data_IF_713147621138
#
_entry.id   IF_713147621138
#
_cell.length_a   1.000
_cell.length_b   1.000
_cell.length_c   1.000
_cell.angle_alpha   90.00
_cell.angle_beta   90.00
_cell.angle_gamma   90.00
#
_symmetry.space_group_name_H-M   'P 1'
#
loop_
_entity.id
_entity.type
_entity.pdbx_description
1 polymer ?
#
# COMPACT_ATOMS: atom_id res chain seq x y z
N UNK A 1 6.10 16.23 -5.40
CA UNK A 1 4.90 15.32 -4.72
C UNK A 1 6.17 13.91 -4.37
N UNK A 2 5.87 13.64 -3.03
CA UNK A 2 6.14 12.59 -2.20
C UNK A 2 5.55 11.13 -2.67
N UNK A 3 6.11 10.43 -3.38
CA UNK A 3 6.19 8.93 -3.04
C UNK A 3 6.31 7.93 -1.68
N UNK A 4 5.01 7.29 -1.70
CA UNK A 4 5.07 6.38 -0.43
C UNK A 4 4.93 5.01 -1.46
N UNK A 5 6.04 3.94 -0.64
CA UNK A 5 5.81 2.42 -1.20
C UNK A 5 5.41 1.77 0.45
N UNK A 6 4.28 1.26 0.55
CA UNK A 6 3.72 0.57 1.94
C UNK A 6 3.58 -1.00 1.55
N UNK A 7 4.43 -1.74 2.55
CA UNK A 7 4.14 -3.22 2.72
C UNK A 7 3.27 -3.13 3.84
N UNK A 8 2.50 -4.21 3.71
CA UNK A 8 1.53 -5.05 4.98
C UNK A 8 1.30 -6.02 4.39
N UNK A 9 1.83 -6.74 6.06
CA UNK A 9 1.61 -8.38 6.70
C UNK A 9 0.89 -8.37 7.20
N UNK A 10 -0.45 -9.10 7.32
CA UNK A 10 -1.39 -9.76 8.26
C UNK A 10 -1.23 -11.25 8.58
N UNK A 11 -1.16 -11.39 9.83
CA UNK A 11 -0.06 -12.42 9.67
C UNK A 11 -1.11 -13.35 10.00
N UNK A 12 -1.41 -14.75 9.38
CA UNK A 12 -2.07 -15.84 9.22
C UNK A 12 -3.30 -15.40 8.64
N UNK A 13 -3.29 -14.71 7.71
CA UNK A 13 -4.23 -14.39 6.91
C UNK A 13 -4.15 -15.48 5.93
N UNK A 14 -5.37 -15.22 4.75
CA UNK A 14 -5.30 -16.22 3.65
C UNK A 14 -5.97 -14.42 2.57
N UNK A 15 -6.51 -15.64 1.67
CA UNK A 15 -6.58 -14.54 0.35
C UNK A 15 -8.01 -13.61 0.36
N UNK A 16 -8.87 -13.97 0.81
CA UNK A 16 -10.16 -12.87 1.28
C UNK A 16 -9.71 -11.98 2.45
N UNK A 17 -8.47 -11.75 3.34
CA UNK A 17 -8.04 -11.10 4.53
C UNK A 17 -7.53 -9.85 3.70
N UNK A 18 -6.81 -10.34 2.67
CA UNK A 18 -6.08 -9.41 1.68
C UNK A 18 -7.13 -8.26 0.78
N UNK A 19 -8.26 -9.11 0.48
CA UNK A 19 -9.31 -8.20 -0.51
C UNK A 19 -9.92 -7.35 0.52
N UNK A 20 -10.47 -7.60 1.69
CA UNK A 20 -10.94 -6.63 2.84
C UNK A 20 -9.61 -5.37 3.03
N UNK A 21 -7.88 -5.86 3.09
CA UNK A 21 -7.23 -4.33 3.61
C UNK A 21 -7.04 -4.05 2.35
N UNK A 22 -6.98 -4.84 1.17
CA UNK A 22 -7.66 -3.77 -0.06
C UNK A 22 -8.91 -2.75 -0.39
N UNK A 23 -9.70 -2.62 0.34
CA UNK A 23 -10.85 -2.22 0.31
C UNK A 23 -10.66 -0.68 1.72
N UNK A 24 -10.42 -1.62 2.50
CA UNK A 24 -9.83 -0.58 3.88
C UNK A 24 -8.32 0.58 3.56
N UNK A 25 -7.68 -0.16 2.73
CA UNK A 25 -6.60 0.51 2.38
C UNK A 25 -6.83 1.84 0.91
N UNK A 26 -7.81 1.45 0.59
CA UNK A 26 -8.79 2.37 -0.48
C UNK A 26 -9.14 4.02 0.08
N UNK A 27 -9.79 3.34 1.16
CA UNK A 27 -10.59 4.52 1.77
C UNK A 27 -9.18 4.93 2.54
N UNK A 28 -8.30 4.59 2.63
CA UNK A 28 -7.18 5.80 3.29
C UNK A 28 -6.34 6.45 2.45
N UNK A 29 -6.85 5.95 0.71
CA UNK A 29 -6.20 6.61 -0.08
C UNK A 29 -5.49 6.18 -1.02
N UNK A 30 -4.89 4.90 -0.65
CA UNK A 30 -3.81 4.14 -0.60
C UNK A 30 -4.01 3.70 -2.37
N UNK A 31 -3.20 3.35 -3.29
CA UNK A 31 -3.91 2.42 -4.56
C UNK A 31 -3.24 1.19 -4.54
N UNK A 32 -3.39 -0.16 -5.19
CA UNK A 32 -2.89 -1.10 -5.19
C UNK A 32 -2.56 -0.75 -6.49
N UNK A 33 -2.16 0.42 -7.44
CA UNK A 33 -1.53 0.29 -8.63
C UNK A 33 -0.68 1.39 -8.33
N UNK A 34 0.40 1.49 -9.45
CA UNK A 34 1.46 2.45 -9.88
C UNK A 34 1.47 2.70 -11.15
N UNK A 35 1.25 3.90 -12.24
CA UNK A 35 1.71 4.36 -13.17
C UNK A 35 3.30 4.39 -13.71
N UNK A 36 3.20 3.57 -14.69
CA UNK A 36 4.62 3.41 -15.24
C UNK A 36 4.23 3.67 -16.96
N UNK A 37 5.28 4.67 -17.22
CA UNK A 37 5.43 5.15 -18.24
C UNK A 37 4.13 5.19 -19.20
N UNK A 38 3.23 6.01 -18.13
CA UNK A 38 1.63 6.28 -19.21
C UNK A 38 0.67 4.92 -18.82
N UNK A 39 1.24 3.58 -18.38
CA UNK A 39 0.79 2.54 -18.39
C UNK A 39 0.51 2.19 -16.57
N UNK A 40 -0.65 1.99 -16.26
CA UNK A 40 -1.02 1.24 -15.07
C UNK A 40 -0.95 -0.24 -14.62
N UNK A 41 -0.14 -0.25 -13.66
CA UNK A 41 0.42 -1.92 -13.18
C UNK A 41 -0.21 -1.95 -11.96
N UNK A 42 -0.73 -3.53 -11.98
CA UNK A 42 -0.43 -3.74 -10.15
C UNK A 42 0.51 -3.69 -9.34
N UNK A 43 0.61 -3.52 -8.19
CA UNK A 43 1.85 -3.52 -7.29
C UNK A 43 1.60 -5.36 -6.55
N UNK A 44 2.46 -5.83 -6.10
CA UNK A 44 2.76 -7.02 -5.79
C UNK A 44 1.72 -7.11 -4.40
N UNK A 45 0.96 -7.98 -4.26
CA UNK A 45 -0.32 -8.52 -3.35
C UNK A 45 0.29 -8.19 -2.30
N UNK A 46 -0.23 -6.94 -1.21
CA UNK A 46 -0.31 -5.78 0.23
C UNK A 46 0.68 -5.59 0.31
N UNK A 47 1.06 -4.61 -1.70
CA UNK A 47 2.22 -3.35 -1.25
C UNK A 47 0.88 -2.30 -1.79
N UNK A 48 1.10 -1.27 -1.60
CA UNK A 48 0.54 -0.07 -1.88
C UNK A 48 1.19 1.19 -2.37
N UNK A 49 0.45 2.05 -2.99
CA UNK A 49 0.93 3.19 -3.13
C UNK A 49 0.30 4.40 -2.60
N UNK A 50 1.03 5.93 -2.50
CA UNK A 50 0.29 6.81 -1.97
C UNK A 50 1.49 8.01 -2.53
N UNK A 51 0.79 9.11 -3.05
CA UNK A 51 1.25 10.07 -3.69
C UNK A 51 0.41 11.63 -3.45
N UNK A 52 1.31 12.36 -2.42
CA UNK A 52 0.61 12.95 -1.77
C UNK A 52 1.77 14.39 -1.26
N UNK A 53 1.48 15.61 -1.72
CA UNK A 53 2.36 16.20 -1.12
C UNK A 53 2.15 17.42 0.60
N UNK A 54 3.00 17.54 0.90
CA UNK A 54 2.92 17.39 2.31
C UNK A 54 2.70 16.70 3.04
N UNK A 55 2.86 16.06 3.06
CA UNK A 55 2.28 14.35 4.39
C UNK A 55 3.81 14.30 4.33
N UNK A 56 3.74 13.19 5.53
CA UNK A 56 4.94 12.45 6.20
C UNK A 56 4.68 11.02 6.27
N UNK A 57 6.23 10.32 6.31
CA UNK A 57 6.05 8.79 6.54
C UNK A 57 5.35 8.13 7.99
N UNK A 58 5.26 9.19 8.92
CA UNK A 58 4.56 8.83 10.13
C UNK A 58 3.07 9.11 9.52
N UNK A 59 2.82 10.14 9.19
CA UNK A 59 1.33 9.92 8.92
C UNK A 59 0.66 9.25 8.16
N UNK A 60 1.31 8.58 6.97
CA UNK A 60 1.12 7.50 6.24
C UNK A 60 1.22 5.80 6.62
N UNK A 61 1.90 5.48 7.72
CA UNK A 61 2.14 4.26 8.77
C UNK A 61 0.76 4.75 9.67
N UNK A 62 0.66 5.81 10.00
CA UNK A 62 -0.88 5.60 10.82
C UNK A 62 -1.57 5.66 10.39
N UNK A 63 -2.11 5.80 8.92
CA UNK A 63 -3.31 5.69 8.03
C UNK A 63 -3.26 3.97 7.78
N UNK A 64 -2.04 3.63 7.59
CA UNK A 64 -1.92 2.05 7.14
C UNK A 64 -2.09 1.18 8.38
N UNK A 65 -1.51 2.11 9.23
CA UNK A 65 -1.94 0.71 10.46
C UNK A 65 -3.24 0.75 11.16
N UNK A 66 -4.17 2.18 10.51
CA UNK A 66 -6.00 2.66 11.25
C UNK A 66 -6.39 1.33 9.95
N UNK A 67 -5.99 1.58 8.66
CA UNK A 67 -6.72 0.08 7.26
C UNK A 67 -6.32 -1.21 7.95
N UNK A 68 -5.00 -1.84 8.09
CA UNK A 68 -4.55 -3.03 8.61
C UNK A 68 -5.80 -3.46 10.09
N UNK A 69 -5.58 -2.72 11.10
CA UNK A 69 -6.17 -2.95 12.09
C UNK A 69 -7.94 -3.25 11.85
N UNK A 70 -8.25 -2.45 11.01
CA UNK A 70 -9.87 -2.36 10.58
C UNK A 70 -9.69 -3.69 10.59
N UNK A 71 -9.15 -4.50 10.09
CA UNK A 71 -9.45 -6.33 9.32
C UNK A 71 -8.64 -6.84 10.14
N UNK A 72 -7.26 -6.83 10.43
CA UNK A 72 -6.59 -7.69 11.80
C UNK A 72 -5.97 -6.69 12.83
N UNK A 73 -7.03 -6.67 14.17
CA UNK A 73 -6.57 -5.91 15.17
C UNK A 73 -5.35 -6.41 15.98
N UNK A 74 -5.33 -7.88 16.20
CA UNK A 74 -4.77 -9.34 16.54
C UNK A 74 -4.65 -10.50 15.89
N UNK A 75 -3.79 -10.95 15.41
CA UNK A 75 -1.97 -9.90 15.67
C UNK A 75 -1.83 -8.65 15.26
N UNK A 76 -0.88 -7.92 15.62
CA UNK A 76 -0.77 -6.99 15.40
C UNK A 76 0.00 -7.09 13.70
N UNK A 77 -1.11 -6.00 12.91
CA UNK A 77 -0.63 -6.68 11.16
C UNK A 77 1.12 -5.30 11.83
N UNK A 78 2.09 -6.05 10.66
CA UNK A 78 3.39 -5.83 10.39
C UNK A 78 3.17 -5.20 8.82
N UNK A 79 4.07 -3.57 9.03
CA UNK A 79 3.89 -2.51 8.33
C UNK A 79 5.12 -2.12 8.26
N UNK A 80 5.49 -1.70 6.98
CA UNK A 80 6.65 -0.89 6.63
C UNK A 80 6.32 0.23 5.32
N UNK A 81 6.49 1.35 5.65
CA UNK A 81 6.52 2.84 5.04
C UNK A 81 7.69 3.12 4.61
N UNK A 82 7.92 3.01 3.20
CA UNK A 82 9.12 3.45 2.67
C UNK A 82 8.71 5.15 1.79
N UNK A 83 9.47 6.10 2.28
CA UNK A 83 9.35 7.38 1.23
C UNK A 83 10.65 8.03 0.01
N UNK A 84 10.09 7.90 -0.63
CA UNK A 84 11.20 8.62 -1.84
C UNK A 84 10.32 9.95 -2.63
N UNK A 85 11.79 10.53 -3.37
CA UNK A 85 11.00 11.71 -4.12
C UNK A 85 12.11 11.34 -5.58
N UNK A 86 12.79 10.14 -5.41
CA UNK A 86 13.71 8.90 -6.61
C UNK A 86 12.06 8.69 -7.42
N UNK A 87 11.90 8.16 -8.51
CA UNK A 87 11.29 7.02 -9.23
C UNK A 87 11.49 5.89 -9.06
N UNK A 88 10.55 4.93 -8.48
CA UNK A 88 10.29 3.44 -8.33
C UNK A 88 11.10 2.55 -8.88
N UNK A 89 11.73 1.35 -8.92
CA UNK A 89 12.32 0.82 -10.21
C UNK A 89 11.33 -0.67 -9.69
N UNK A 90 10.48 -1.22 -10.64
CA UNK A 90 10.08 -2.77 -10.99
C UNK A 90 10.54 -3.20 -11.50
N UNK A 91 9.78 -4.91 -11.52
CA UNK A 91 10.32 -5.49 -12.69
C UNK A 91 8.92 -6.53 -12.72
N UNK A 92 8.41 -7.04 -13.51
CA UNK A 92 7.27 -8.23 -13.69
C UNK A 92 6.28 -7.94 -13.06
N UNK A 93 5.94 -6.41 -12.90
CA UNK A 93 4.52 -6.20 -12.75
C UNK A 93 3.57 -6.32 -14.03
N UNK A 94 2.35 -6.95 -13.39
CA UNK A 94 1.10 -7.07 -14.54
C UNK A 94 0.77 -5.70 -14.90
N UNK A 95 0.12 -5.52 -15.99
CA UNK A 95 -1.21 -4.77 -16.31
C UNK A 95 -1.98 -4.24 -15.79
N UNK A 96 -2.71 -3.55 -15.25
CA UNK A 96 -3.98 -4.16 -14.52
C UNK A 96 -5.14 -3.69 -15.86
N UNK A 97 -5.92 -4.76 -15.10
CA UNK A 97 -6.91 -4.86 -16.86
C UNK A 97 -7.80 -3.89 -16.62
#
# INVERSE_FOLDING_TARGET
MTSYTVRVELHDADGSDYDDLHDEMAKQGFSKTIFLNGVEHDLPTAEYSLIEKGTTSKAVLNRAVAAAKAVQPTPKPSIVVTETEKPRMTSGLPKTK
#
